data_IF_960854162765
#
_entry.id   IF_960854162765
#
_cell.length_a   1.000
_cell.length_b   1.000
_cell.length_c   1.000
_cell.angle_alpha   90.00
_cell.angle_beta   90.00
_cell.angle_gamma   90.00
#
_symmetry.space_group_name_H-M   'P 1'
#
loop_
_entity.id
_entity.type
_entity.pdbx_description
1 polymer ?
#
# COMPACT_ATOMS: atom_id res chain seq x y z
N UNK A 1 -12.87 15.10 25.22
CA UNK A 1 -12.18 14.73 23.85
C UNK A 1 -10.91 16.15 23.68
N UNK A 2 -9.97 15.65 23.11
CA UNK A 2 -9.27 16.35 23.32
C UNK A 2 -9.33 17.68 21.95
N UNK A 3 -8.98 18.63 21.83
CA UNK A 3 -9.78 19.74 21.10
C UNK A 3 -8.40 19.99 20.27
N UNK A 4 -7.74 20.02 19.25
CA UNK A 4 -6.61 20.77 18.34
C UNK A 4 -6.71 21.97 18.05
N UNK A 5 -5.76 22.62 18.64
CA UNK A 5 -5.62 24.17 18.00
C UNK A 5 -4.40 24.35 17.26
N UNK A 6 -4.24 25.36 16.69
CA UNK A 6 -5.46 26.84 16.07
C UNK A 6 -6.33 25.68 15.15
N UNK A 7 -7.06 26.56 15.22
CA UNK A 7 -8.82 25.99 13.99
C UNK A 7 -8.35 27.60 13.16
N UNK A 8 -8.60 27.31 11.51
CA UNK A 8 -9.08 28.16 10.74
C UNK A 8 -10.35 28.06 9.88
N UNK A 9 -10.88 29.11 9.27
CA UNK A 9 -11.70 28.53 8.53
C UNK A 9 -12.08 28.53 7.36
N UNK A 10 -10.44 28.18 6.86
CA UNK A 10 -10.37 27.89 5.11
C UNK A 10 -10.05 26.64 4.80
N UNK A 11 -10.80 26.17 4.03
CA UNK A 11 -11.31 24.72 3.37
C UNK A 11 -9.70 24.34 2.53
N UNK A 12 -8.66 23.48 2.70
CA UNK A 12 -7.92 22.63 1.77
C UNK A 12 -8.84 22.12 0.62
N UNK A 13 -8.21 22.28 -0.64
CA UNK A 13 -8.99 21.59 -2.06
C UNK A 13 -8.04 20.15 -1.90
N UNK A 14 -9.21 19.06 -1.67
CA UNK A 14 -8.82 17.85 -1.92
C UNK A 14 -7.98 17.63 -3.19
N UNK A 15 -7.50 17.15 -2.93
CA UNK A 15 -5.97 16.68 -4.71
C UNK A 15 -7.07 15.73 -5.17
N UNK A 16 -7.02 16.48 -6.57
CA UNK A 16 -7.23 16.07 -7.87
C UNK A 16 -6.91 14.47 -8.24
N UNK A 17 -7.93 13.44 -8.85
CA UNK A 17 -7.55 11.66 -8.94
C UNK A 17 -6.16 11.18 -8.02
N UNK A 18 -6.75 11.74 -6.80
CA UNK A 18 -6.03 11.22 -5.48
C UNK A 18 -6.99 10.32 -4.54
N UNK A 19 -5.99 9.44 -3.68
CA UNK A 19 -6.76 8.86 -2.26
C UNK A 19 -5.86 9.22 -1.57
N UNK A 20 -6.74 9.06 -0.45
CA UNK A 20 -5.48 9.52 1.01
C UNK A 20 -6.03 8.24 1.64
N UNK A 21 -5.17 7.59 2.53
CA UNK A 21 -4.28 5.93 2.58
C UNK A 21 -3.71 6.43 3.64
N UNK A 22 -4.71 6.08 5.04
CA UNK A 22 -4.10 5.53 6.88
C UNK A 22 -4.00 4.38 6.98
N UNK A 23 -3.29 3.61 7.53
CA UNK A 23 -3.66 2.65 8.41
C UNK A 23 -3.41 3.01 9.93
N UNK A 24 -4.10 1.90 10.40
CA UNK A 24 -4.01 2.33 11.95
C UNK A 24 -3.94 0.77 12.78
N UNK A 25 -3.42 0.93 13.80
CA UNK A 25 -3.51 -0.57 15.26
C UNK A 25 -4.91 -0.45 15.74
N UNK A 26 -4.92 -1.27 16.49
CA UNK A 26 -6.28 -1.34 17.40
C UNK A 26 -6.99 -0.50 17.72
N UNK A 27 -5.70 0.53 18.30
CA UNK A 27 -5.82 1.87 19.13
C UNK A 27 -6.04 2.71 18.90
N UNK A 28 -6.11 3.10 17.37
CA UNK A 28 -5.87 4.04 16.60
C UNK A 28 -4.62 4.86 16.32
N UNK A 29 -3.67 4.18 16.31
CA UNK A 29 -2.45 4.85 16.34
C UNK A 29 -1.71 4.46 14.80
N UNK A 30 -1.86 5.37 13.91
CA UNK A 30 -0.69 5.84 12.99
C UNK A 30 -0.17 4.58 12.69
N UNK A 31 0.17 3.41 12.02
CA UNK A 31 1.15 2.81 11.55
C UNK A 31 1.27 3.26 9.90
N UNK A 32 1.07 3.72 8.89
CA UNK A 32 0.84 3.87 7.88
C UNK A 32 0.21 5.08 7.18
N UNK A 33 0.85 6.03 6.74
CA UNK A 33 0.13 7.30 5.78
C UNK A 33 0.93 7.36 4.52
N UNK A 34 -0.24 7.46 3.58
CA UNK A 34 0.63 7.43 2.03
C UNK A 34 0.91 9.02 1.54
N UNK A 35 1.76 9.19 0.60
CA UNK A 35 1.96 10.89 0.68
C UNK A 35 1.06 11.75 0.50
N UNK A 36 -0.02 11.68 -0.04
CA UNK A 36 -1.04 12.20 -0.38
C UNK A 36 -1.63 12.57 0.78
N UNK A 37 -2.18 12.04 1.99
CA UNK A 37 -2.52 12.36 3.77
C UNK A 37 -1.55 12.92 3.78
N UNK A 38 -0.29 12.69 3.88
CA UNK A 38 1.04 13.78 4.54
C UNK A 38 0.98 15.05 4.09
N UNK A 39 0.32 15.05 2.98
CA UNK A 39 0.68 16.57 2.09
C UNK A 39 -0.53 16.85 2.14
N UNK A 40 -1.49 16.65 2.34
CA UNK A 40 -3.19 17.49 2.85
C UNK A 40 -2.99 17.81 4.11
N UNK A 41 -2.24 17.05 4.98
CA UNK A 41 -2.79 16.82 6.49
C UNK A 41 -1.58 17.92 6.64
N UNK A 42 -0.31 18.10 6.32
CA UNK A 42 0.34 19.20 6.59
C UNK A 42 1.64 18.71 7.36
N UNK A 43 1.56 17.28 8.01
CA UNK A 43 2.36 16.83 9.17
C UNK A 43 3.64 16.01 8.20
N UNK A 44 4.37 15.60 8.62
CA UNK A 44 5.53 15.48 8.31
C UNK A 44 5.02 13.91 8.30
N UNK A 45 5.61 12.98 7.90
CA UNK A 45 5.27 11.25 8.21
C UNK A 45 5.94 10.81 9.56
N UNK A 46 6.99 11.31 9.34
CA UNK A 46 7.30 11.16 11.13
C UNK A 46 6.67 11.68 12.31
N UNK A 47 5.51 12.97 12.40
CA UNK A 47 4.96 13.62 13.15
C UNK A 47 3.52 12.72 12.84
N UNK A 48 3.28 11.91 12.07
CA UNK A 48 2.23 11.25 11.62
C UNK A 48 2.44 9.93 12.80
N UNK A 49 3.13 9.52 11.72
CA UNK A 49 3.69 7.80 12.61
C UNK A 49 3.58 7.65 13.82
N UNK A 50 3.37 6.18 14.30
CA UNK A 50 3.00 6.38 16.18
C UNK A 50 2.05 7.27 16.82
N UNK A 51 1.63 7.85 16.09
CA UNK A 51 0.32 9.16 16.47
C UNK A 51 -1.23 8.60 16.66
N UNK A 52 -1.83 9.23 17.19
CA UNK A 52 -2.92 8.79 17.51
C UNK A 52 -3.90 9.49 16.06
N UNK A 53 -4.78 9.18 15.62
CA UNK A 53 -5.20 9.33 14.26
C UNK A 53 -6.26 10.65 14.65
N UNK A 54 -6.38 11.03 15.58
CA UNK A 54 -7.42 11.92 16.30
C UNK A 54 -6.61 13.29 16.68
N UNK A 55 -5.28 13.22 15.99
CA UNK A 55 -4.39 14.56 15.47
C UNK A 55 -4.84 14.97 14.68
N UNK A 56 -5.42 14.87 14.00
CA UNK A 56 -6.30 15.19 12.36
C UNK A 56 -7.70 15.66 12.73
N UNK A 57 -8.35 15.49 13.68
CA UNK A 57 -9.59 15.36 14.20
C UNK A 57 -9.81 17.29 14.18
N UNK A 58 -10.96 17.43 13.15
CA UNK A 58 -11.66 18.66 13.39
C UNK A 58 -12.59 19.18 15.13
N UNK A 59 -12.52 20.58 15.75
CA UNK A 59 -12.87 20.36 16.76
C UNK A 59 -14.33 20.37 16.35
N UNK A 60 -15.35 20.77 15.41
CA UNK A 60 -16.76 20.62 14.60
C UNK A 60 -17.44 18.96 14.89
N UNK A 61 -16.42 18.30 14.30
CA UNK A 61 -17.10 17.00 14.30
C UNK A 61 -17.34 16.19 15.86
N UNK A 62 -18.77 16.01 15.90
CA UNK A 62 -19.40 15.57 16.73
C UNK A 62 -18.57 14.48 17.38
N UNK A 63 -18.75 14.14 18.56
CA UNK A 63 -18.14 12.84 19.24
C UNK A 63 -18.97 11.61 18.93
N UNK A 64 -20.53 11.71 18.79
CA UNK A 64 -21.13 10.50 18.26
C UNK A 64 -20.91 10.14 16.75
N UNK A 65 -20.26 10.92 15.91
CA UNK A 65 -19.68 10.66 14.81
C UNK A 65 -18.61 9.22 14.66
N UNK A 66 -17.22 9.48 15.67
CA UNK A 66 -16.56 8.86 16.26
C UNK A 66 -16.85 7.65 16.68
N UNK A 67 -18.23 7.34 17.10
CA UNK A 67 -18.14 6.76 18.32
C UNK A 67 -19.16 5.40 17.60
N UNK A 68 -19.87 6.06 16.35
CA UNK A 68 -20.56 5.18 15.57
C UNK A 68 -19.29 4.43 14.85
N UNK A 69 -18.28 5.49 14.26
CA UNK A 69 -16.89 4.65 13.20
C UNK A 69 -16.93 3.38 14.27
N UNK A 70 -16.07 3.58 15.55
CA UNK A 70 -15.73 2.85 16.44
C UNK A 70 -16.63 1.49 16.96
N UNK A 71 -17.95 1.39 17.00
CA UNK A 71 -18.45 0.27 17.31
C UNK A 71 -18.89 0.24 16.26
N UNK A 72 -18.91 0.34 14.55
CA UNK A 72 -18.95 -0.50 13.49
C UNK A 72 -17.73 -1.07 12.83
N UNK A 73 -16.20 -0.66 13.28
CA UNK A 73 -15.33 -1.30 12.98
C UNK A 73 -14.95 -2.29 13.69
N UNK A 74 -15.37 -2.46 15.48
CA UNK A 74 -15.15 -3.14 16.57
C UNK A 74 -15.93 -4.84 16.14
N UNK A 75 -17.18 -4.18 15.26
CA UNK A 75 -18.60 -5.26 15.13
C UNK A 75 -17.72 -5.88 14.08
N UNK A 76 -16.51 -5.35 13.19
CA UNK A 76 -16.29 -6.38 11.74
C UNK A 76 -16.30 -6.08 10.67
N UNK A 77 -17.41 -4.36 10.74
CA UNK A 77 -18.11 -3.87 9.06
C UNK A 77 -17.03 -2.46 9.05
N UNK A 78 -17.67 -3.19 7.92
CA UNK A 78 -17.26 -1.51 7.06
C UNK A 78 -17.68 0.11 7.72
N UNK A 79 -17.28 0.83 8.31
CA UNK A 79 -17.73 2.26 8.33
C UNK A 79 -17.58 3.43 7.00
N UNK A 80 -18.66 4.25 7.05
CA UNK A 80 -18.66 4.92 6.04
C UNK A 80 -19.25 6.32 6.47
N UNK A 81 -18.45 7.08 6.53
CA UNK A 81 -18.96 8.85 6.80
C UNK A 81 -18.30 9.78 6.18
N UNK A 82 -18.68 10.96 6.10
CA UNK A 82 -18.61 12.55 6.14
C UNK A 82 -16.76 12.90 7.71
N UNK A 83 -15.92 13.17 6.65
CA UNK A 83 -15.22 13.68 8.24
C UNK A 83 -14.99 15.03 7.96
N UNK A 84 -14.78 16.16 8.81
CA UNK A 84 -14.11 16.89 9.13
C UNK A 84 -12.99 17.06 9.73
N UNK A 85 -11.80 17.26 8.62
CA UNK A 85 -10.35 16.91 9.38
C UNK A 85 -9.76 18.10 9.46
N UNK A 86 -9.06 18.30 10.30
CA UNK A 86 -8.30 19.73 11.04
C UNK A 86 -6.53 19.29 10.18
N UNK A 87 -5.72 20.36 9.07
CA UNK A 87 -4.33 20.26 8.89
C UNK A 87 -3.51 20.86 9.74
N UNK A 88 -2.40 20.60 9.98
CA UNK A 88 -1.31 21.28 11.06
C UNK A 88 -1.45 22.97 11.12
N UNK A 89 -1.73 23.72 10.05
CA UNK A 89 -1.86 24.84 9.93
C UNK A 89 -3.13 25.70 10.43
N UNK A 90 -4.25 24.29 10.85
CA UNK A 90 -5.24 24.73 11.46
C UNK A 90 -6.20 24.88 10.29
N UNK A 91 -6.03 24.87 9.16
CA UNK A 91 -7.29 25.08 7.92
C UNK A 91 -7.80 23.62 7.81
N UNK A 92 -8.54 23.16 7.18
CA UNK A 92 -9.88 22.03 6.92
C UNK A 92 -9.61 21.46 5.92
N UNK A 93 -10.22 20.51 5.96
CA UNK A 93 -10.73 19.28 4.83
C UNK A 93 -11.97 18.21 5.00
N UNK A 94 -12.53 17.93 3.80
CA UNK A 94 -13.23 17.23 4.44
C UNK A 94 -12.79 15.59 3.39
N UNK A 95 -13.34 14.96 3.83
CA UNK A 95 -13.40 13.60 2.97
C UNK A 95 -14.46 12.76 3.40
N UNK A 96 -14.61 11.84 1.72
CA UNK A 96 -15.49 11.02 2.36
C UNK A 96 -14.72 9.81 2.81
N UNK A 97 -14.61 9.34 4.17
CA UNK A 97 -13.86 8.08 4.57
C UNK A 97 -14.72 6.68 4.37
N UNK A 98 -14.13 5.73 3.84
CA UNK A 98 -14.40 4.31 4.25
C UNK A 98 -13.22 3.64 4.97
N UNK A 99 -13.71 3.01 6.81
CA UNK A 99 -12.41 2.67 7.23
C UNK A 99 -13.26 0.89 7.58
N UNK A 100 -12.05 -0.07 7.10
CA UNK A 100 -12.35 -1.14 7.01
C UNK A 100 -11.46 -1.86 8.26
N UNK A 101 -11.75 -2.53 9.08
CA UNK A 101 -10.60 -4.06 9.62
C UNK A 101 -10.23 -4.77 8.63
N UNK A 102 -9.26 -4.82 9.09
CA UNK A 102 -7.85 -5.80 8.17
C UNK A 102 -7.59 -6.69 9.21
N UNK A 103 -7.85 -7.80 9.07
CA UNK A 103 -7.34 -9.07 9.95
C UNK A 103 -5.40 -9.40 9.30
N UNK A 104 -4.64 -9.25 10.35
CA UNK A 104 -3.53 -9.46 9.94
C UNK A 104 -3.05 -11.19 10.39
N UNK A 105 -1.70 -11.57 9.76
CA UNK A 105 -1.51 -12.83 9.54
C UNK A 105 -1.17 -13.49 10.93
N UNK A 106 -0.72 -12.43 12.21
CA UNK A 106 -0.89 -13.10 13.34
C UNK A 106 -2.14 -12.86 14.10
N UNK A 107 -2.86 -12.74 13.57
CA UNK A 107 -4.44 -12.54 14.26
C UNK A 107 -4.85 -11.29 14.98
N UNK A 108 -4.18 -10.53 14.71
CA UNK A 108 -4.14 -8.80 14.98
C UNK A 108 -5.46 -8.48 13.94
N UNK A 109 -5.53 -7.36 14.46
CA UNK A 109 -6.54 -6.33 13.37
C UNK A 109 -6.36 -4.79 12.87
N UNK A 110 -5.66 -4.90 11.90
CA UNK A 110 -5.48 -3.20 11.67
C UNK A 110 -6.75 -2.32 11.00
N UNK A 111 -7.32 -1.13 11.13
CA UNK A 111 -7.91 -0.60 10.84
C UNK A 111 -7.09 0.06 9.33
N UNK A 112 -7.61 0.23 8.05
CA UNK A 112 -7.13 0.65 6.95
C UNK A 112 -8.59 2.05 6.57
N UNK A 113 -8.14 3.15 6.14
CA UNK A 113 -9.07 4.17 6.20
C UNK A 113 -8.57 4.58 4.35
N UNK A 114 -9.68 4.66 3.66
CA UNK A 114 -9.36 5.09 2.70
C UNK A 114 -10.52 6.46 2.39
N UNK A 115 -9.97 7.41 2.20
CA UNK A 115 -10.75 8.96 1.62
C UNK A 115 -10.55 9.03 -0.01
N UNK A 116 -11.82 9.92 -0.19
CA UNK A 116 -12.38 10.52 -1.28
C UNK A 116 -12.90 11.95 -1.20
N UNK A 117 -12.75 12.80 -2.21
CA UNK A 117 -13.30 13.66 -2.32
C UNK A 117 -15.01 13.76 -2.09
N UNK A 118 -15.52 14.42 -1.24
CA UNK A 118 -17.12 14.30 -0.94
C UNK A 118 -17.29 15.69 -1.92
N UNK A 119 -18.73 15.03 -2.57
CA UNK A 119 -19.20 16.26 -3.58
C UNK A 119 -19.63 17.52 -2.57
N UNK A 120 -19.97 18.88 -2.95
CA UNK A 120 -20.45 20.12 -2.32
C UNK A 120 -21.49 19.87 -1.63
N UNK A 121 -22.58 19.40 -2.14
CA UNK A 121 -23.96 19.05 -1.25
C UNK A 121 -23.74 18.03 -0.65
N UNK A 122 -22.83 17.42 -0.40
CA UNK A 122 -22.63 16.36 0.77
C UNK A 122 -21.73 16.68 2.08
N UNK A 123 -20.57 18.00 1.58
CA UNK A 123 -20.35 18.80 2.69
C UNK A 123 -21.13 19.77 3.42
N UNK A 124 -22.18 20.47 2.45
CA UNK A 124 -23.17 21.15 2.92
C UNK A 124 -24.36 20.77 3.92
N UNK A 125 -24.29 19.15 3.54
CA UNK A 125 -25.49 18.34 4.75
C UNK A 125 -24.66 17.96 5.57
N UNK A 126 -23.24 17.68 5.23
CA UNK A 126 -22.83 17.32 6.97
C UNK A 126 -22.81 18.44 7.85
N UNK A 127 -22.02 19.54 7.40
CA UNK A 127 -21.90 20.93 7.96
C UNK A 127 -23.35 21.08 8.80
N UNK A 128 -24.25 21.18 8.27
CA UNK A 128 -25.56 21.62 8.64
C UNK A 128 -25.76 20.48 10.15
N UNK A 129 -25.74 19.03 9.16
CA UNK A 129 -26.36 17.57 10.50
C UNK A 129 -25.64 17.83 11.38
N UNK A 130 -23.93 17.95 11.66
CA UNK A 130 -23.30 18.39 12.50
C UNK A 130 -23.35 19.29 13.40
N UNK A 131 -23.79 20.46 13.10
CA UNK A 131 -24.09 22.28 13.70
C UNK A 131 -25.34 21.74 14.84
N UNK A 132 -26.28 20.76 14.40
CA UNK A 132 -27.59 20.36 14.64
C UNK A 132 -27.32 19.21 15.73
N UNK A 133 -26.04 18.57 15.39
CA UNK A 133 -26.09 17.67 16.55
C UNK A 133 -25.32 18.05 17.75
N UNK A 134 -23.97 18.64 17.09
CA UNK A 134 -23.64 19.55 18.13
C UNK A 134 -24.25 20.12 19.49
N UNK A 135 -25.05 20.93 18.93
CA UNK A 135 -26.47 21.71 19.88
C UNK A 135 -27.17 20.79 20.11
N UNK A 136 -27.52 19.58 19.95
CA UNK A 136 -28.18 17.82 20.88
C UNK A 136 -29.14 18.06 20.27
N UNK A 137 -29.84 18.89 19.07
CA UNK A 137 -31.13 18.84 18.29
C UNK A 137 -31.38 17.47 17.60
N UNK A 138 -30.04 16.55 17.16
CA UNK A 138 -30.56 15.72 16.37
C UNK A 138 -29.33 14.47 16.77
N UNK A 139 -29.75 13.23 17.09
CA UNK A 139 -28.70 12.20 17.30
C UNK A 139 -28.39 11.90 15.60
N UNK A 140 -27.06 11.81 15.08
CA UNK A 140 -26.48 10.93 14.53
C UNK A 140 -27.00 9.57 13.96
N UNK A 141 -27.47 8.98 12.89
CA UNK A 141 -28.07 7.60 12.44
C UNK A 141 -26.70 6.96 12.86
N UNK A 142 -26.74 5.55 13.46
CA UNK A 142 -26.08 4.91 13.79
C UNK A 142 -25.78 4.08 12.15
N UNK A 143 -24.33 3.70 12.13
CA UNK A 143 -24.28 2.77 10.75
C UNK A 143 -24.19 1.76 11.04
N UNK A 144 -24.11 0.97 12.33
CA UNK A 144 -25.34 -0.81 12.37
C UNK A 144 -26.58 -0.49 12.81
N UNK A 145 -27.47 0.54 13.09
CA UNK A 145 -29.05 0.97 13.11
C UNK A 145 -29.64 1.00 11.40
N UNK A 146 -28.76 1.55 10.54
CA UNK A 146 -29.16 1.94 9.17
C UNK A 146 -29.40 1.01 8.40
N UNK A 147 -29.12 -0.32 8.60
CA UNK A 147 -29.73 -1.47 8.43
C UNK A 147 -31.03 -1.58 8.55
N UNK A 148 -31.64 -0.76 8.23
CA UNK A 148 -33.23 -1.22 8.07
C UNK A 148 -33.55 -2.21 7.42
N UNK A 149 -33.90 -3.28 8.90
CA UNK A 149 -34.47 -4.81 8.56
C UNK A 149 -35.51 -4.54 7.19
N UNK A 150 -35.96 -3.92 6.42
CA UNK A 150 -37.00 -3.77 5.80
C UNK A 150 -36.19 -4.54 4.31
N UNK A 151 -35.50 -6.04 4.52
CA UNK A 151 -35.03 -6.99 3.77
C UNK A 151 -36.22 -7.03 2.14
N UNK A 152 -34.99 -7.44 1.00
CA UNK A 152 -35.89 -7.53 -0.05
C UNK A 152 -36.59 -8.83 0.37
N UNK A 153 -36.26 -10.02 1.30
CA UNK A 153 -36.95 -10.78 1.94
C UNK A 153 -38.22 -10.90 2.46
N UNK A 154 -38.79 -9.43 3.16
CA UNK A 154 -39.67 -9.03 3.95
C UNK A 154 -40.62 -8.83 2.35
N UNK A 155 -40.29 -7.96 1.27
CA UNK A 155 -41.21 -7.73 -0.17
C UNK A 155 -41.58 -8.86 -0.64
N UNK A 156 -40.77 -9.60 -0.24
CA UNK A 156 -40.89 -11.09 -1.24
C UNK A 156 -41.20 -12.22 -0.79
N UNK A 157 -41.79 -11.97 0.05
CA UNK A 157 -42.54 -13.04 1.29
C UNK A 157 -43.58 -12.53 1.84
N UNK A 158 -44.23 -11.05 1.32
CA UNK A 158 -45.27 -10.44 0.96
C UNK A 158 -46.02 -10.55 -0.38
N UNK A 159 -44.68 -10.30 -1.32
CA UNK A 159 -45.33 -10.72 -2.86
C UNK A 159 -45.82 -12.22 -2.82
N UNK A 160 -44.41 -13.56 -2.46
CA UNK A 160 -45.03 -14.51 -2.68
C UNK A 160 -46.53 -14.87 -1.57
N UNK A 161 -46.92 -14.09 -0.72
CA UNK A 161 -48.23 -14.88 -0.03
C UNK A 161 -48.94 -14.07 -0.56
N UNK A 162 -49.42 -12.98 -1.16
CA UNK A 162 -50.19 -12.37 -2.01
C UNK A 162 -50.70 -13.03 -3.08
N UNK A 163 -49.15 -13.81 -3.96
CA UNK A 163 -50.03 -14.55 -5.29
C UNK A 163 -49.92 -15.89 -4.63
N UNK A 164 -50.02 -16.58 -3.56
CA UNK A 164 -50.51 -17.67 -3.37
C UNK A 164 -51.47 -17.67 -2.62
N UNK A 165 -52.27 -16.60 -1.96
CA UNK A 165 -53.37 -16.24 -1.37
C UNK A 165 -54.67 -16.11 -2.62
N UNK A 166 -54.00 -15.15 -3.43
CA UNK A 166 -54.62 -14.67 -5.08
C UNK A 166 -55.27 -16.08 -5.67
N UNK A 167 -53.98 -16.97 -5.83
CA UNK A 167 -54.35 -18.43 -6.24
C UNK A 167 -54.96 -19.24 -5.59
N UNK A 168 -55.16 -19.04 -4.54
CA UNK A 168 -56.12 -20.01 -3.43
C UNK A 168 -57.14 -19.37 -3.41
N UNK A 169 -58.15 -17.63 -3.73
CA UNK A 169 -58.96 -17.36 -3.26
C UNK A 169 -59.71 -17.52 -4.93
N UNK A 170 -58.77 -17.18 -6.04
CA UNK A 170 -59.41 -17.61 -7.57
C UNK A 170 -60.08 -19.52 -8.01
N UNK A 171 -59.16 -20.31 -7.44
CA UNK A 171 -59.85 -21.52 -7.12
C UNK A 171 -60.46 -21.91 -6.27
N UNK A 172 -60.60 -21.56 -5.16
CA UNK A 172 -62.01 -20.93 -4.26
C UNK A 172 -63.50 -20.28 -4.86
N UNK A 173 -63.05 -19.28 -5.48
CA UNK A 173 -64.20 -18.64 -6.15
C UNK A 173 -64.85 -19.60 -7.70
N UNK A 174 -63.20 -19.89 -8.59
CA UNK A 174 -64.07 -21.34 -9.29
C UNK A 174 -64.89 -23.00 -8.48
N UNK A 175 -64.10 -22.95 -7.86
CA UNK A 175 -65.08 -23.99 -7.02
C UNK A 175 -66.51 -23.15 -6.33
N UNK A 176 -67.05 -22.71 -6.56
CA UNK A 176 -68.18 -21.73 -5.90
C UNK A 176 -68.70 -20.96 -6.65
N UNK A 177 -68.80 -21.55 -8.44
CA UNK A 177 -68.86 -20.85 -8.78
C UNK A 177 -69.48 -19.47 -9.04
N UNK A 178 -68.56 -18.71 -9.31
CA UNK A 178 -68.93 -17.39 -9.10
C UNK A 178 -68.08 -16.84 -10.57
N UNK A 179 -69.57 -15.81 -10.69
CA UNK A 179 -69.38 -15.46 -12.39
C UNK A 179 -67.78 -15.23 -12.70
N UNK A 180 -67.50 -15.47 -13.91
CA UNK A 180 -65.87 -15.21 -14.31
C UNK A 180 -65.57 -13.80 -14.53
N UNK A 181 -66.30 -12.75 -14.28
CA UNK A 181 -65.58 -11.46 -14.47
C UNK A 181 -64.66 -11.54 -12.46
N UNK A 182 -65.26 -11.43 -11.66
CA UNK A 182 -64.29 -11.83 -10.53
C UNK A 182 -63.57 -12.63 -10.33
N UNK A 183 -63.38 -13.40 -11.49
CA UNK A 183 -62.21 -14.57 -11.41
C UNK A 183 -60.84 -14.14 -12.33
N UNK A 184 -61.55 -13.57 -13.09
CA UNK A 184 -60.54 -12.28 -14.02
C UNK A 184 -60.15 -11.39 -13.49
N UNK A 185 -60.83 -10.63 -12.78
CA UNK A 185 -60.19 -9.82 -11.84
C UNK A 185 -59.24 -9.82 -10.96
N UNK A 186 -59.10 -11.41 -10.18
CA UNK A 186 -58.36 -11.66 -9.48
C UNK A 186 -57.07 -12.12 -9.96
N UNK A 187 -57.05 -13.08 -11.57
CA UNK A 187 -55.93 -12.74 -12.02
C UNK A 187 -55.17 -11.98 -12.94
N UNK A 188 -55.86 -10.68 -12.69
CA UNK A 188 -55.13 -9.80 -13.28
C UNK A 188 -54.35 -8.89 -12.24
N UNK A 189 -54.84 -8.83 -10.94
CA UNK A 189 -54.00 -8.83 -9.78
C UNK A 189 -52.79 -9.99 -9.87
N UNK A 190 -53.24 -10.60 -9.70
CA UNK A 190 -51.61 -12.00 -9.65
C UNK A 190 -50.90 -11.43 -10.79
N UNK A 191 -51.33 -11.20 -11.86
CA UNK A 191 -50.56 -10.96 -12.91
C UNK A 191 -49.51 -9.60 -12.61
N UNK A 192 -50.39 -8.56 -12.30
CA UNK A 192 -49.69 -7.17 -12.03
C UNK A 192 -49.31 -6.55 -10.83
N UNK A 193 -48.82 -8.34 -9.67
CA UNK A 193 -48.26 -8.14 -8.71
C UNK A 193 -47.04 -9.09 -8.96
N UNK A 194 -46.92 -9.78 -9.71
CA UNK A 194 -46.26 -10.60 -10.59
C UNK A 194 -45.18 -9.85 -11.00
N UNK A 195 -45.58 -9.51 -12.16
CA UNK A 195 -44.87 -7.96 -12.93
C UNK A 195 -44.21 -7.23 -12.11
N UNK A 196 -45.21 -6.50 -11.02
CA UNK A 196 -44.40 -5.72 -10.02
C UNK A 196 -43.14 -5.90 -9.20
N UNK A 197 -43.08 -7.47 -8.87
CA UNK A 197 -42.42 -8.03 -7.79
C UNK A 197 -41.08 -8.07 -8.81
N UNK A 198 -40.97 -8.25 -10.28
CA UNK A 198 -40.28 -8.90 -11.44
C UNK A 198 -39.45 -7.27 -11.47
N UNK A 199 -40.36 -6.52 -11.66
CA UNK A 199 -39.72 -5.07 -11.26
C UNK A 199 -39.03 -4.66 -10.36
N UNK A 200 -39.44 -5.03 -9.89
CA UNK A 200 -38.19 -4.47 -8.41
C UNK A 200 -37.16 -5.31 -7.92
N UNK A 201 -37.70 -6.46 -8.23
CA UNK A 201 -36.14 -7.77 -8.32
C UNK A 201 -35.07 -7.49 -9.18
N UNK A 202 -35.47 -7.03 -10.43
CA UNK A 202 -34.68 -6.53 -11.37
C UNK A 202 -34.16 -5.48 -10.90
N UNK A 203 -34.60 -4.15 -10.32
CA UNK A 203 -34.18 -2.43 -10.69
C UNK A 203 -33.44 -2.70 -8.83
N UNK A 204 -33.65 -3.81 -8.10
CA UNK A 204 -33.13 -3.43 -7.01
C UNK A 204 -31.78 -4.61 -6.39
N UNK A 205 -31.88 -6.03 -7.25
CA UNK A 205 -31.01 -7.10 -6.93
C UNK A 205 -30.40 -7.19 -7.87
N UNK A 206 -31.23 -7.92 -9.71
CA UNK A 206 -30.23 -7.93 -10.42
C UNK A 206 -29.28 -7.12 -11.26
N UNK A 207 -30.27 -5.53 -11.76
CA UNK A 207 -29.23 -4.98 -12.05
C UNK A 207 -27.92 -4.68 -11.55
N UNK A 208 -27.86 -4.22 -9.87
CA UNK A 208 -26.96 -3.75 -8.84
C UNK A 208 -25.74 -4.70 -9.08
N UNK A 209 -26.21 -6.08 -8.69
CA UNK A 209 -25.14 -6.98 -8.49
C UNK A 209 -24.61 -7.62 -10.51
N UNK A 210 -25.12 -7.27 -11.43
CA UNK A 210 -24.57 -7.47 -12.56
C UNK A 210 -23.71 -6.00 -12.67
N UNK A 211 -23.87 -5.07 -12.36
CA UNK A 211 -22.96 -3.54 -12.23
C UNK A 211 -21.75 -3.83 -11.31
N UNK A 212 -21.94 -4.73 -10.41
CA UNK A 212 -20.65 -4.59 -9.29
C UNK A 212 -19.88 -6.20 -9.99
N UNK A 213 -20.51 -7.10 -10.40
CA UNK A 213 -19.63 -7.81 -10.95
C UNK A 213 -18.57 -7.59 -12.84
N UNK A 214 -19.70 -6.69 -13.14
CA UNK A 214 -19.00 -6.10 -14.60
C UNK A 214 -17.62 -5.20 -14.33
N UNK A 215 -17.97 -4.25 -12.74
CA UNK A 215 -16.87 -3.62 -12.49
C UNK A 215 -15.74 -4.55 -11.76
N UNK A 216 -15.84 -5.25 -11.30
CA UNK A 216 -15.22 -6.56 -10.64
C UNK A 216 -14.23 -6.78 -11.79
N UNK A 217 -15.23 -7.39 -12.76
CA UNK A 217 -14.76 -7.66 -13.90
C UNK A 217 -13.29 -7.27 -14.42
N UNK A 218 -13.71 -5.64 -14.35
CA UNK A 218 -12.62 -4.58 -15.20
C UNK A 218 -11.51 -4.18 -13.87
N UNK A 219 -11.78 -4.84 -12.53
CA UNK A 219 -10.46 -4.92 -11.88
C UNK A 219 -9.82 -5.92 -12.42
N UNK A 220 -10.19 -7.21 -12.87
CA UNK A 220 -8.76 -7.73 -13.41
C UNK A 220 -8.14 -7.72 -14.12
N UNK A 221 -8.26 -6.51 -15.15
CA UNK A 221 -7.44 -6.04 -16.22
C UNK A 221 -6.66 -4.89 -15.48
N UNK A 222 -6.57 -4.59 -14.53
CA UNK A 222 -5.45 -3.47 -13.81
C UNK A 222 -6.11 -2.55 -13.50
N UNK A 223 -7.82 -2.03 -13.95
CA UNK A 223 -8.39 -0.82 -13.44
C UNK A 223 -8.73 -0.84 -12.23
N UNK A 224 -7.82 -0.41 -11.32
CA UNK A 224 -8.47 -0.44 -9.77
C UNK A 224 -9.26 0.90 -9.39
N UNK A 225 -9.24 1.55 -10.46
CA UNK A 225 -10.04 3.14 -9.77
C UNK A 225 -10.73 3.54 -10.38
N UNK A 226 -11.60 3.21 -11.02
CA UNK A 226 -13.07 3.54 -11.25
C UNK A 226 -14.27 3.14 -10.41
N UNK A 227 -14.45 3.41 -9.70
CA UNK A 227 -14.84 3.21 -8.10
C UNK A 227 -16.52 3.20 -8.42
N UNK A 228 -17.52 2.35 -8.78
CA UNK A 228 -18.94 2.77 -8.82
C UNK A 228 -19.45 3.09 -7.31
N UNK A 229 -20.26 4.15 -7.56
CA UNK A 229 -21.20 4.95 -6.48
C UNK A 229 -21.98 3.17 -6.27
N UNK A 230 -21.58 3.35 -4.65
CA UNK A 230 -22.09 1.93 -3.61
C UNK A 230 -23.91 3.10 -3.65
N UNK A 231 -25.01 2.88 -4.24
CA UNK A 231 -26.36 3.64 -4.06
C UNK A 231 -27.08 3.05 -3.13
N UNK A 232 -27.04 1.77 -2.68
CA UNK A 232 -27.96 1.01 -2.03
C UNK A 232 -28.32 0.61 -0.42
N UNK A 233 -29.07 0.98 0.07
CA UNK A 233 -29.01 0.16 1.51
C UNK A 233 -29.31 -1.12 1.61
N UNK A 234 -28.76 -2.20 2.56
CA UNK A 234 -29.42 -3.25 2.27
C UNK A 234 -28.29 -4.46 1.91
N UNK A 235 -28.64 -5.86 1.87
CA UNK A 235 -27.67 -6.53 1.73
C UNK A 235 -27.01 -6.89 0.53
N UNK A 236 -27.23 -6.19 -0.60
CA UNK A 236 -26.43 -5.76 -1.77
C UNK A 236 -25.50 -4.86 -1.42
N UNK A 237 -26.74 -4.01 -1.21
CA UNK A 237 -25.53 -2.76 -1.13
C UNK A 237 -24.21 -2.50 0.20
N UNK A 238 -24.50 -3.96 1.11
CA UNK A 238 -23.20 -4.07 1.94
C UNK A 238 -22.55 -5.05 1.06
N UNK A 239 -22.32 -6.06 -0.02
CA UNK A 239 -21.74 -6.41 -0.50
C UNK A 239 -20.87 -5.95 -1.50
N UNK A 240 -21.70 -4.38 -1.99
CA UNK A 240 -21.02 -3.72 -2.96
C UNK A 240 -20.05 -2.93 -2.02
N UNK A 241 -20.07 -2.58 -0.69
CA UNK A 241 -19.35 -1.72 0.39
C UNK A 241 -18.00 -2.57 0.57
N UNK A 242 -18.51 -4.20 0.66
CA UNK A 242 -16.78 -4.95 0.71
C UNK A 242 -15.82 -5.32 -0.53
N UNK A 243 -17.13 -5.11 -1.79
CA UNK A 243 -16.48 -5.09 -2.91
C UNK A 243 -15.47 -3.91 -3.38
N UNK A 244 -16.04 -2.91 -2.97
CA UNK A 244 -15.31 -1.31 -2.80
C UNK A 244 -14.41 -1.37 -2.23
N UNK A 245 -14.62 -1.77 -0.82
CA UNK A 245 -12.98 -1.26 0.20
C UNK A 245 -12.12 -2.45 -0.40
N UNK A 246 -12.51 -3.64 -1.22
CA UNK A 246 -11.35 -4.75 -1.68
C UNK A 246 -10.73 -4.40 -2.90
N UNK A 247 -11.14 -3.51 -3.50
CA UNK A 247 -10.94 -2.96 -4.62
C UNK A 247 -9.86 -1.76 -4.45
N UNK A 248 -10.08 -0.98 -3.48
CA UNK A 248 -9.67 0.25 -2.76
C UNK A 248 -8.72 0.02 -2.45
N UNK A 249 -8.70 -1.53 -1.38
CA UNK A 249 -7.35 -1.71 -0.51
C UNK A 249 -6.36 -3.05 -1.82
N UNK A 250 -6.82 -3.32 -2.96
CA UNK A 250 -5.69 -4.13 -3.78
C UNK A 250 -5.00 -2.87 -4.42
N UNK A 251 -5.93 -1.82 -5.05
CA UNK A 251 -5.42 -1.14 -6.07
C UNK A 251 -4.50 0.73 -5.08
N UNK A 252 -4.65 0.34 -3.98
CA UNK A 252 -3.63 0.74 -3.21
C UNK A 252 -2.27 -0.49 -2.88
N UNK A 253 -2.91 -1.60 -2.33
CA UNK A 253 -1.30 -2.43 -1.97
C UNK A 253 -0.65 -2.70 -3.69
N UNK A 254 -1.02 -2.49 -4.94
CA UNK A 254 -0.50 -2.75 -6.27
C UNK A 254 -0.21 -1.42 -6.12
N UNK A 255 -0.48 -0.14 -6.24
CA UNK A 255 0.48 1.31 -6.32
C UNK A 255 1.49 0.80 -5.22
N UNK A 256 1.70 0.71 -4.20
CA UNK A 256 2.49 0.56 -3.38
C UNK A 256 3.76 -0.16 -3.39
N UNK A 257 3.74 -1.37 -3.76
CA UNK A 257 4.48 -2.10 -3.85
C UNK A 257 5.12 -2.01 -5.47
N UNK A 258 4.15 -1.12 -6.82
CA UNK A 258 4.87 -0.51 -7.77
C UNK A 258 5.97 0.47 -7.24
N UNK A 259 5.73 1.04 -6.04
CA UNK A 259 6.48 2.89 -6.50
C UNK A 259 7.58 2.04 -5.14
N UNK A 260 7.70 1.07 -4.80
CA UNK A 260 8.69 0.38 -3.86
C UNK A 260 9.64 -0.41 -4.67
N UNK A 261 8.83 -1.15 -6.02
CA UNK A 261 9.73 -1.54 -6.89
C UNK A 261 10.08 -0.33 -7.83
N UNK A 262 9.84 0.79 -8.34
CA UNK A 262 10.28 1.79 -9.08
C UNK A 262 11.48 2.72 -8.44
N UNK A 263 11.70 2.66 -7.06
CA UNK A 263 12.15 3.32 -5.93
C UNK A 263 13.57 2.21 -5.92
N UNK A 264 13.56 1.25 -5.88
CA UNK A 264 14.65 0.07 -5.66
C UNK A 264 15.09 -0.08 -7.07
N UNK A 265 14.67 -0.05 -8.15
CA UNK A 265 15.05 0.28 -9.80
C UNK A 265 15.81 1.12 -9.63
N UNK A 266 15.52 2.26 -9.38
CA UNK A 266 16.29 3.97 -9.22
C UNK A 266 18.08 3.63 -8.63
N UNK A 267 17.49 2.77 -7.72
CA UNK A 267 18.79 3.17 -6.43
C UNK A 267 19.72 2.06 -7.49
N UNK A 268 19.09 0.61 -7.75
CA UNK A 268 19.82 -0.24 -8.44
C UNK A 268 20.58 0.72 -9.90
N UNK A 269 19.97 1.47 -10.62
CA UNK A 269 20.18 2.01 -11.86
C UNK A 269 21.49 3.14 -11.34
N UNK A 270 21.00 3.59 -10.44
CA UNK A 270 22.33 5.03 -9.84
C UNK A 270 23.66 3.82 -9.54
N UNK A 271 23.61 2.72 -9.17
CA UNK A 271 24.65 2.37 -8.61
C UNK A 271 25.55 1.34 -9.83
N UNK A 272 24.47 0.76 -10.67
CA UNK A 272 25.30 0.47 -11.99
C UNK A 272 26.17 1.49 -12.68
N UNK A 273 25.36 2.83 -12.99
CA UNK A 273 26.28 3.89 -13.36
C UNK A 273 27.29 4.36 -12.69
N UNK A 274 27.39 4.11 -11.60
CA UNK A 274 28.62 4.98 -10.75
C UNK A 274 29.97 4.40 -11.51
N UNK A 275 30.45 5.06 -11.24
CA UNK A 275 32.40 4.78 -11.59
C UNK A 275 33.23 4.02 -10.68
N UNK A 276 32.40 4.19 -9.12
CA UNK A 276 33.75 3.34 -8.51
C UNK A 276 33.21 1.45 -8.53
N UNK A 277 33.57 0.61 -8.64
CA UNK A 277 33.64 -0.44 -8.85
C UNK A 277 33.23 -1.53 -7.72
N UNK A 278 31.52 -1.37 -7.72
CA UNK A 278 31.03 -2.09 -6.76
C UNK A 278 30.25 -3.49 -6.71
N UNK A 279 31.02 -4.26 -5.75
CA UNK A 279 30.12 -5.84 -5.63
C UNK A 279 29.94 -5.94 -4.19
N UNK A 280 28.60 -7.10 -4.36
CA UNK A 280 27.78 -7.32 -3.14
C UNK A 280 28.05 -8.96 -3.27
N UNK A 281 28.45 -9.68 -2.43
CA UNK A 281 27.75 -10.86 -1.87
C UNK A 281 26.65 -11.17 -0.80
N UNK A 282 25.75 -12.37 -0.81
CA UNK A 282 24.92 -12.64 -0.04
C UNK A 282 25.59 -13.02 1.65
N UNK A 283 24.70 -13.61 2.55
CA UNK A 283 25.15 -13.98 3.69
C UNK A 283 26.37 -15.22 3.61
N UNK A 284 25.89 -16.03 2.81
CA UNK A 284 26.36 -17.44 1.98
C UNK A 284 27.58 -17.21 1.24
N UNK A 285 28.15 -15.52 0.53
CA UNK A 285 29.01 -15.42 0.03
C UNK A 285 29.14 -15.81 -1.83
N UNK A 286 27.52 -15.62 -1.91
CA UNK A 286 27.26 -16.04 -3.43
C UNK A 286 27.52 -14.49 -3.69
N UNK A 287 27.98 -13.99 -5.08
CA UNK A 287 27.61 -12.83 -5.69
C UNK A 287 26.48 -12.41 -6.02
N UNK A 288 26.07 -11.75 -5.49
CA UNK A 288 24.15 -11.41 -5.85
C UNK A 288 24.08 -9.68 -6.67
N UNK A 289 25.17 -8.96 -6.92
CA UNK A 289 25.53 -7.70 -7.31
C UNK A 289 26.43 -7.38 -8.03
N UNK A 290 26.78 -6.81 -9.31
CA UNK A 290 27.76 -6.58 -9.39
C UNK A 290 27.41 -5.07 -10.67
N UNK A 291 27.87 -4.00 -10.14
CA UNK A 291 27.75 -2.90 -11.39
C UNK A 291 28.78 -3.25 -12.58
N UNK A 292 28.55 -2.43 -13.43
CA UNK A 292 28.88 -2.23 -14.63
C UNK A 292 30.51 -1.82 -14.50
N UNK A 293 30.82 -0.99 -14.02
CA UNK A 293 32.08 -0.53 -13.42
C UNK A 293 33.08 -1.94 -12.90
N UNK A 294 32.46 -2.56 -12.16
CA UNK A 294 33.25 -3.61 -11.82
C UNK A 294 33.31 -4.78 -12.91
N UNK A 295 32.38 -5.08 -13.71
CA UNK A 295 32.37 -6.09 -14.65
C UNK A 295 33.51 -5.64 -15.63
N UNK A 296 33.22 -4.17 -16.09
CA UNK A 296 34.45 -4.02 -16.83
C UNK A 296 35.63 -4.03 -16.26
N UNK A 297 36.34 -3.38 -15.31
CA UNK A 297 37.64 -3.60 -14.87
C UNK A 297 37.68 -5.13 -14.62
N UNK A 298 37.14 -6.05 -13.91
CA UNK A 298 37.35 -7.65 -14.25
C UNK A 298 37.92 -8.43 -15.53
N UNK A 299 37.21 -7.64 -16.53
CA UNK A 299 37.19 -8.25 -17.73
C UNK A 299 38.09 -7.58 -18.37
N UNK A 300 38.40 -6.19 -18.28
CA UNK A 300 40.12 -5.56 -18.57
C UNK A 300 40.92 -6.12 -18.01
N UNK A 301 41.13 -6.87 -17.11
CA UNK A 301 42.18 -7.49 -15.64
C UNK A 301 41.95 -8.84 -15.84
N UNK A 302 41.36 -9.66 -16.67
CA UNK A 302 41.21 -11.16 -16.83
C UNK A 302 42.51 -11.41 -17.07
N UNK A 303 43.37 -11.63 -17.58
CA UNK A 303 44.28 -12.17 -18.53
C UNK A 303 45.49 -12.16 -17.32
N UNK A 304 45.20 -10.98 -16.82
CA UNK A 304 46.41 -10.24 -15.48
C UNK A 304 46.44 -11.77 -14.49
N UNK A 305 44.64 -11.43 -13.74
CA UNK A 305 43.90 -12.26 -13.01
C UNK A 305 44.02 -13.89 -13.30
N UNK A 306 44.03 -14.18 -14.61
CA UNK A 306 44.28 -15.71 -14.90
C UNK A 306 45.84 -16.32 -14.58
N UNK A 307 46.56 -15.45 -14.59
CA UNK A 307 47.87 -15.76 -14.18
C UNK A 307 48.80 -16.60 -12.77
N UNK A 308 47.51 -16.07 -11.95
CA UNK A 308 47.33 -16.33 -10.40
C UNK A 308 46.17 -17.26 -10.12
N UNK A 309 44.85 -17.21 -10.83
CA UNK A 309 43.64 -17.48 -10.63
C UNK A 309 43.25 -18.36 -11.81
N UNK A 310 43.40 -19.80 -12.52
CA UNK A 310 43.05 -19.94 -13.73
C UNK A 310 42.16 -20.04 -14.00
N UNK A 311 41.63 -20.42 -13.33
CA UNK A 311 39.79 -20.76 -13.08
C UNK A 311 38.88 -19.10 -13.08
N UNK A 312 39.82 -18.33 -13.42
CA UNK A 312 38.66 -17.07 -13.05
C UNK A 312 38.35 -16.81 -14.55
N UNK A 313 36.94 -16.27 -14.74
CA UNK A 313 36.15 -15.83 -15.59
C UNK A 313 35.35 -14.89 -15.06
N UNK A 314 35.74 -13.73 -15.74
CA UNK A 314 34.80 -12.68 -15.19
C UNK A 314 33.08 -12.32 -15.43
N UNK A 315 32.95 -13.13 -16.26
CA UNK A 315 31.18 -13.14 -17.90
C UNK A 315 30.71 -14.49 -15.94
N UNK A 316 31.20 -15.05 -15.52
CA UNK A 316 30.77 -16.29 -14.48
C UNK A 316 30.87 -15.77 -13.13
N UNK A 317 31.04 -14.71 -12.67
CA UNK A 317 31.26 -14.46 -11.00
C UNK A 317 30.13 -13.95 -10.54
N UNK A 318 29.03 -13.71 -11.38
CA UNK A 318 27.50 -12.97 -11.07
C UNK A 318 26.89 -14.75 -10.53
N UNK A 319 26.45 -14.72 -9.32
CA UNK A 319 26.36 -16.14 -8.59
C UNK A 319 26.88 -17.19 -8.16
N UNK A 320 28.32 -17.25 -8.82
CA UNK A 320 29.33 -17.43 -8.29
C UNK A 320 29.57 -17.27 -6.07
N UNK A 321 30.32 -18.26 -5.50
CA UNK A 321 30.59 -18.44 -4.63
C UNK A 321 31.88 -17.36 -4.82
N UNK A 322 32.47 -16.59 -3.57
CA UNK A 322 33.68 -16.24 -3.63
C UNK A 322 35.04 -16.77 -3.07
N UNK A 323 34.69 -18.24 -2.58
CA UNK A 323 35.91 -18.88 -2.49
C UNK A 323 36.24 -19.26 -2.64
N UNK A 324 35.84 -19.66 -4.45
CA UNK A 324 36.54 -19.69 -5.33
C UNK A 324 37.88 -18.72 -5.48
N UNK A 325 37.93 -17.85 -5.33
CA UNK A 325 38.79 -16.74 -5.63
C UNK A 325 39.93 -16.45 -4.75
N UNK A 326 39.42 -17.04 -3.56
CA UNK A 326 40.68 -17.07 -2.13
C UNK A 326 41.47 -18.33 -2.24
N UNK A 327 42.95 -17.98 -1.95
CA UNK A 327 43.71 -19.21 -1.53
C UNK A 327 43.09 -20.15 -0.02
N UNK A 328 42.82 -19.63 0.53
CA UNK A 328 42.45 -20.10 1.97
C UNK A 328 40.64 -19.78 2.31
N UNK A 329 39.42 -20.44 1.83
CA UNK A 329 38.26 -19.87 1.84
C UNK A 329 37.97 -19.92 3.39
N UNK A 330 38.06 -20.84 4.12
CA UNK A 330 37.67 -20.66 5.53
C UNK A 330 37.97 -18.87 6.57
N UNK A 331 39.47 -19.00 5.77
CA UNK A 331 40.00 -17.47 6.33
C UNK A 331 38.96 -16.77 6.21
N UNK A 332 38.64 -16.31 5.14
CA UNK A 332 37.88 -14.99 4.49
C UNK A 332 36.35 -15.52 4.70
N UNK A 333 35.87 -16.32 5.10
CA UNK A 333 34.61 -16.72 5.73
C UNK A 333 34.27 -15.87 7.22
N UNK A 334 35.51 -16.59 8.05
CA UNK A 334 35.69 -16.40 9.37
C UNK A 334 35.72 -14.86 9.36
N UNK A 335 36.68 -13.77 8.40
CA UNK A 335 36.62 -12.76 8.40
C UNK A 335 35.37 -11.82 8.14
N UNK A 336 35.28 -12.14 6.94
CA UNK A 336 33.58 -11.63 6.77
C UNK A 336 32.25 -11.83 7.79
N UNK A 337 32.40 -13.23 8.39
CA UNK A 337 31.23 -13.35 9.33
C UNK A 337 31.54 -12.23 10.91
N UNK A 338 32.34 -12.02 10.84
CA UNK A 338 33.00 -10.93 12.10
C UNK A 338 32.99 -9.72 11.85
N UNK A 339 32.90 -9.38 10.81
CA UNK A 339 33.23 -8.14 10.65
C UNK A 339 32.12 -6.87 10.48
N UNK A 340 32.73 -6.33 11.53
CA UNK A 340 31.81 -5.32 12.10
C UNK A 340 31.57 -3.56 11.81
N UNK A 341 32.46 -3.47 11.09
CA UNK A 341 33.14 -2.59 10.23
C UNK A 341 33.68 -2.18 9.04
N UNK A 342 34.33 -1.25 8.54
CA UNK A 342 34.68 -1.08 7.52
C UNK A 342 36.01 -1.76 7.30
N UNK A 343 36.37 -3.45 6.51
CA UNK A 343 37.81 -3.48 6.14
C UNK A 343 38.31 -3.05 4.85
N UNK A 344 39.84 -2.73 5.04
CA UNK A 344 40.57 -2.05 3.91
C UNK A 344 41.51 -3.38 3.82
N UNK A 345 42.28 -3.42 2.62
CA UNK A 345 43.08 -3.94 2.19
C UNK A 345 43.71 -3.96 0.67
N UNK A 346 45.25 -3.85 0.47
CA UNK A 346 45.50 -4.23 -0.90
C UNK A 346 45.98 -5.25 -1.02
N UNK A 347 45.41 -5.89 -2.20
CA UNK A 347 46.30 -7.10 -3.09
C UNK A 347 47.01 -7.14 -4.37
N UNK A 348 48.23 -7.83 -4.17
CA UNK A 348 49.30 -7.52 -5.38
C UNK A 348 48.57 -9.07 -6.28
N UNK A 349 47.99 -9.07 -7.29
CA UNK A 349 47.66 -9.91 -8.14
C UNK A 349 48.39 -9.99 -9.52
N UNK A 350 49.28 -10.96 -10.03
CA UNK A 350 50.16 -10.66 -10.86
C UNK A 350 50.85 -9.34 -11.11
N UNK A 351 50.83 -8.73 -12.12
CA UNK A 351 51.06 -7.67 -12.45
C UNK A 351 50.11 -6.28 -11.89
N UNK A 352 48.86 -6.79 -11.33
CA UNK A 352 48.10 -5.49 -11.01
C UNK A 352 47.98 -5.73 -9.53
N UNK A 353 47.68 -4.63 -9.31
CA UNK A 353 47.17 -3.74 -7.26
C UNK A 353 45.66 -3.41 -7.42
N UNK A 354 45.38 -4.15 -6.64
CA UNK A 354 43.95 -3.51 -6.05
C UNK A 354 43.73 -3.13 -4.48
N UNK A 355 42.98 -2.47 -4.28
CA UNK A 355 42.70 -1.96 -3.40
C UNK A 355 41.19 -2.11 -3.30
N UNK A 356 40.43 -3.46 -1.52
CA UNK A 356 39.51 -3.70 -1.47
C UNK A 356 39.26 -3.18 -0.35
N UNK A 357 37.87 -2.64 -0.28
CA UNK A 357 37.30 -2.21 0.65
C UNK A 357 35.75 -3.30 1.02
N UNK A 358 35.75 -3.11 2.36
CA UNK A 358 34.35 -4.44 2.45
C UNK A 358 33.66 -3.92 3.06
N UNK A 359 32.40 -3.54 3.56
CA UNK A 359 31.62 -3.39 4.50
C UNK A 359 30.52 -3.88 4.89
N UNK A 360 29.87 -4.70 5.97
CA UNK A 360 28.85 -5.21 6.35
C UNK A 360 27.44 -4.83 5.99
N UNK A 361 26.74 -5.32 5.23
CA UNK A 361 25.71 -5.17 4.97
C UNK A 361 24.34 -5.65 6.04
N UNK A 362 23.73 -4.80 6.82
CA UNK A 362 22.90 -5.58 8.15
C UNK A 362 21.67 -4.68 8.03
N UNK A 363 20.75 -5.67 8.54
CA UNK A 363 19.20 -5.62 9.00
C UNK A 363 18.74 -4.43 9.56
N UNK A 364 17.66 -3.92 9.38
CA UNK A 364 17.25 -3.00 10.90
C UNK A 364 17.37 -3.97 12.18
N UNK A 365 17.07 -5.13 12.14
CA UNK A 365 17.02 -6.05 13.07
C UNK A 365 18.74 -6.52 13.42
N UNK A 366 19.54 -5.80 12.87
CA UNK A 366 20.87 -6.75 13.02
C UNK A 366 21.25 -7.63 12.56
N UNK A 367 20.29 -8.42 11.57
CA UNK A 367 21.00 -9.64 10.63
C UNK A 367 21.64 -9.32 9.72
N UNK A 368 23.13 -9.90 9.74
CA UNK A 368 23.88 -9.89 8.44
C UNK A 368 23.18 -10.02 7.43
N UNK A 369 23.01 -9.72 6.46
CA UNK A 369 22.61 -9.74 4.91
C UNK A 369 23.59 -10.34 3.63
N UNK A 370 24.94 -9.42 3.99
CA UNK A 370 25.90 -10.00 3.57
C UNK A 370 27.42 -9.10 3.52
N UNK A 371 28.02 -8.54 2.69
CA UNK A 371 29.19 -8.17 2.19
C UNK A 371 29.13 -7.45 0.77
N UNK A 372 28.99 -5.79 1.16
CA UNK A 372 29.56 -5.32 -0.01
C UNK A 372 31.29 -4.72 0.20
N UNK A 373 31.59 -4.54 -1.33
CA UNK A 373 32.85 -4.78 -1.52
C UNK A 373 33.00 -3.69 -2.72
N UNK A 374 34.16 -2.78 -2.18
CA UNK A 374 34.86 -1.87 -3.26
C UNK A 374 35.89 -2.05 -3.61
N UNK A 375 35.80 -2.31 -5.04
CA UNK A 375 37.68 -2.45 -5.66
C UNK A 375 37.85 -0.88 -6.27
N UNK A 376 39.58 -1.17 -6.89
CA UNK A 376 40.03 -0.27 -6.77
C UNK A 376 41.46 -0.31 -7.47
N UNK A 377 41.70 -0.80 -8.93
CA UNK A 377 42.76 -1.05 -9.89
C UNK A 377 43.83 0.28 -9.44
N UNK A 378 44.53 0.32 -8.43
CA UNK A 378 45.83 1.13 -8.45
C UNK A 378 47.31 0.82 -9.04
N UNK A 379 46.76 0.24 -10.04
CA UNK A 379 47.74 -0.19 -10.45
C UNK A 379 48.44 0.97 -11.72
N UNK A 380 48.05 1.94 -12.20
CA UNK A 380 48.99 2.77 -12.83
C UNK A 380 49.29 3.74 -11.68
N UNK A 381 48.60 4.39 -10.47
CA UNK A 381 49.24 5.23 -9.66
C UNK A 381 50.41 4.83 -8.98
N UNK A 382 50.40 3.40 -8.30
CA UNK A 382 51.43 2.54 -7.41
C UNK A 382 52.57 2.46 -8.72
N UNK A 383 52.77 2.51 -9.77
CA UNK A 383 53.92 2.17 -11.19
C UNK A 383 54.21 3.75 -11.15
N UNK A 384 53.65 4.99 -10.84
CA UNK A 384 53.64 6.80 -10.85
C UNK A 384 54.65 6.92 -9.74
N UNK A 385 53.78 5.97 -8.63
CA UNK A 385 54.19 6.90 -7.21
C UNK A 385 56.04 5.87 -7.38
N UNK A 386 56.03 4.93 -7.26
CA UNK A 386 57.51 3.85 -7.40
C UNK A 386 58.58 4.74 -8.53
N UNK A 387 58.06 5.04 -9.94
CA UNK A 387 59.19 6.04 -10.94
C UNK A 387 59.53 6.86 -10.11
N UNK A 388 58.41 8.15 -9.60
CA UNK A 388 58.55 9.26 -9.01
C UNK A 388 60.12 8.45 -7.76
N UNK A 389 59.45 8.02 -6.66
CA UNK A 389 60.22 7.55 -5.65
C UNK A 389 61.72 7.22 -6.23
N UNK A 390 62.21 6.41 -7.44
CA UNK A 390 63.43 5.98 -7.98
C UNK A 390 63.81 7.40 -8.59
N UNK A 391 63.03 8.19 -9.24
CA UNK A 391 63.95 9.74 -9.55
C UNK A 391 64.66 10.46 -8.35
N UNK A 392 63.29 10.45 -7.27
CA UNK A 392 64.30 10.72 -5.90
C UNK A 392 65.01 10.28 -5.69
N UNK A 393 65.38 9.42 -5.31
CA UNK A 393 66.04 8.67 -4.93
C UNK A 393 67.62 8.99 -5.47
N UNK A 394 67.32 8.51 -7.19
CA UNK A 394 68.62 9.01 -8.04
C UNK A 394 69.29 10.19 -7.65
N UNK A 395 68.14 11.24 -7.67
CA UNK A 395 68.72 12.68 -7.37
C UNK A 395 69.57 13.10 -6.35
N UNK A 396 68.80 12.61 -5.02
CA UNK A 396 69.37 12.18 -3.51
C UNK A 396 70.77 11.39 -3.80
N UNK A 397 71.58 10.81 -4.49
CA UNK A 397 72.78 10.11 -4.68
C UNK A 397 73.48 11.11 -5.09
N UNK A 398 73.09 11.44 -6.31
CA UNK A 398 73.68 12.09 -7.13
C UNK A 398 74.48 13.53 -6.62
N UNK A 399 72.71 14.36 -5.73
CA UNK A 399 73.35 15.24 -4.57
C UNK A 399 74.38 14.99 -3.96
N UNK A 400 74.53 13.50 -3.37
CA UNK A 400 75.50 13.64 -2.13
C UNK A 400 76.73 12.89 -2.47
N UNK A 401 77.16 12.69 -3.87
CA UNK A 401 78.14 12.20 -4.16
C UNK A 401 79.19 13.67 -5.09
N UNK A 402 78.37 14.94 -4.91
CA UNK A 402 78.65 16.12 -4.79
C UNK A 402 79.33 17.01 -3.81
#
# INVERSE_FOLDING_TARGET
MKINEPVTNKEVPFPKDTILVSKTDRKGIITYANPAFVAISGYSESELIGRNHNLVRHPDMPPEAFKDLWDTVHAGLTWTGLVKNRAKSGDYYWVRANVTPVPLADGSVEYMSVRTEPSAEEKRFAEALYAKARAGQVKLPSSLESGSRWTIERLSMLGAGSVAGAAILAMLMLAADVGNGFVYGALGVIVAAALGLGYLTRTHVIKPLRHAAGKLAQFVSGQYFDWAEASERGAVGELQQVIRSTQIKLGFEVTDAQRRADETARIQTALNCASTNVMMADADLNVIYMNDAVRKMFKDAEADLQEQLPHFNADEIFGRNIDVFHANPSHQRQLLANLEGTFSSELQVGSRTFRIIANPVVSADSVHLGTVVEWADLTAQRAAERQKAESDASERRHAAEN
#
